data_IF_486313079964
#
_entry.id   IF_486313079964
#
_cell.length_a   1.000
_cell.length_b   1.000
_cell.length_c   1.000
_cell.angle_alpha   90.00
_cell.angle_beta   90.00
_cell.angle_gamma   90.00
#
_symmetry.space_group_name_H-M   'P 1'
#
loop_
_entity.id
_entity.type
_entity.pdbx_description
1 polymer ?
#
# COMPACT_ATOMS: atom_id res chain seq x y z
N UNK A 1 -5.17 -18.45 -4.37
CA UNK A 1 -5.05 -18.64 -3.44
C UNK A 1 -4.67 -17.47 -1.91
N UNK A 2 -5.67 -18.17 -1.03
CA UNK A 2 -5.35 -17.01 0.06
C UNK A 2 -4.19 -17.31 1.32
N UNK A 3 -3.24 -16.78 1.06
CA UNK A 3 -2.09 -16.44 1.94
C UNK A 3 -1.41 -15.86 2.98
N UNK A 4 -1.63 -16.23 4.25
CA UNK A 4 -1.01 -15.27 5.60
C UNK A 4 0.43 -15.13 5.81
N UNK A 5 0.90 -14.03 5.54
CA UNK A 5 2.05 -13.52 5.71
C UNK A 5 2.30 -13.22 7.62
N UNK A 6 3.03 -14.14 7.97
CA UNK A 6 3.21 -13.88 9.48
C UNK A 6 4.58 -12.61 9.44
N UNK A 7 4.93 -12.04 10.76
CA UNK A 7 5.97 -11.41 10.66
C UNK A 7 7.55 -12.23 10.84
N UNK A 8 8.18 -11.70 10.31
CA UNK A 8 8.72 -10.68 9.26
C UNK A 8 7.65 -10.80 8.16
N UNK A 9 6.78 -9.58 7.59
CA UNK A 9 6.52 -9.95 6.40
C UNK A 9 7.35 -9.17 5.30
N UNK A 10 7.97 -8.36 5.30
CA UNK A 10 8.30 -6.78 4.94
C UNK A 10 8.89 -7.60 3.47
N UNK A 11 9.58 -8.35 3.50
CA UNK A 11 10.70 -9.27 2.01
C UNK A 11 9.83 -9.81 1.82
N UNK A 12 8.59 -10.28 2.34
CA UNK A 12 7.63 -11.54 1.39
C UNK A 12 6.76 -10.33 0.54
N UNK A 13 6.58 -9.17 1.36
CA UNK A 13 5.76 -7.87 0.34
C UNK A 13 7.07 -7.68 -0.30
N UNK A 14 7.52 -6.97 -0.47
CA UNK A 14 8.40 -6.51 -1.78
C UNK A 14 8.50 -7.47 -2.33
N UNK A 15 8.70 -8.91 -2.46
CA UNK A 15 9.09 -9.80 -3.67
C UNK A 15 7.61 -10.01 -3.91
N UNK A 16 6.29 -9.84 -3.27
CA UNK A 16 5.22 -10.02 -4.10
C UNK A 16 5.22 -8.80 -5.31
N UNK A 17 4.96 -7.51 -4.67
CA UNK A 17 5.08 -6.29 -5.42
C UNK A 17 5.98 -6.21 -6.99
N UNK A 18 6.79 -6.53 -6.78
CA UNK A 18 8.26 -6.59 -7.86
C UNK A 18 7.80 -7.63 -8.65
N UNK A 19 7.16 -8.99 -8.57
CA UNK A 19 6.53 -10.12 -9.14
C UNK A 19 5.32 -9.31 -9.79
N UNK A 20 4.46 -8.16 -9.31
CA UNK A 20 3.22 -8.25 -10.04
C UNK A 20 3.48 -7.57 -11.46
N UNK A 21 2.78 -7.58 -12.33
CA UNK A 21 2.83 -7.68 -13.67
C UNK A 21 1.92 -7.10 -14.67
N UNK A 22 0.25 -7.20 -14.09
CA UNK A 22 -0.59 -5.89 -14.06
C UNK A 22 -1.27 -5.34 -13.55
N UNK A 23 -1.65 -5.73 -12.22
CA UNK A 23 -2.79 -5.17 -11.43
C UNK A 23 -1.99 -5.29 -10.08
N UNK A 24 -2.23 -4.24 -8.89
CA UNK A 24 -2.56 -4.52 -7.26
C UNK A 24 -3.23 -3.76 -7.07
N UNK A 25 -4.06 -4.69 -5.84
CA UNK A 25 -5.22 -3.92 -5.12
C UNK A 25 -4.73 -4.25 -3.73
N UNK A 26 -4.49 -3.05 -2.96
CA UNK A 26 -3.71 -2.82 -2.09
C UNK A 26 -5.26 -2.53 -0.89
N UNK A 27 -5.36 -3.68 0.34
CA UNK A 27 -6.88 -2.88 0.78
C UNK A 27 -5.76 -2.71 2.33
N UNK A 28 -6.09 -1.67 2.45
CA UNK A 28 -5.58 -1.10 4.03
C UNK A 28 -6.03 -0.10 4.59
N UNK A 29 -7.14 -0.37 5.99
CA UNK A 29 -7.77 0.80 6.79
C UNK A 29 -6.83 2.00 6.86
N UNK A 30 -5.19 1.72 7.08
CA UNK A 30 -4.20 2.65 7.36
C UNK A 30 -2.99 2.42 6.99
N UNK A 31 -2.65 3.42 6.23
CA UNK A 31 -1.07 3.41 5.73
C UNK A 31 -0.31 4.36 6.01
N UNK A 32 0.83 4.30 5.90
CA UNK A 32 1.95 5.02 6.46
C UNK A 32 2.68 5.40 5.39
N UNK A 33 3.31 6.76 5.23
CA UNK A 33 4.17 7.55 4.04
C UNK A 33 5.17 6.48 3.49
N UNK A 34 5.78 5.86 4.81
CA UNK A 34 7.05 4.78 4.31
C UNK A 34 6.42 3.49 3.87
N UNK A 35 5.70 3.00 3.74
CA UNK A 35 5.38 1.78 3.38
C UNK A 35 4.26 2.11 2.02
N UNK A 36 3.93 3.19 1.76
CA UNK A 36 3.53 4.04 0.60
C UNK A 36 5.08 4.44 -0.26
N UNK A 37 5.63 4.79 0.14
CA UNK A 37 7.11 5.18 -0.75
C UNK A 37 7.53 3.76 -0.98
N UNK A 38 7.58 2.40 -0.36
CA UNK A 38 8.19 1.08 -0.39
C UNK A 38 7.74 0.49 -1.36
N UNK A 39 6.00 0.86 -1.24
CA UNK A 39 4.77 -0.02 -2.29
C UNK A 39 5.38 0.75 -3.97
N UNK A 40 5.49 2.35 -3.83
CA UNK A 40 5.82 2.34 -5.52
C UNK A 40 7.00 2.28 -6.06
N UNK A 41 8.10 2.18 -5.01
CA UNK A 41 9.68 1.83 -5.31
C UNK A 41 9.79 0.45 -5.78
N UNK A 42 8.75 -0.37 -5.19
CA UNK A 42 9.36 -1.57 -5.51
C UNK A 42 7.66 -2.31 -6.58
N UNK A 43 6.96 -1.11 -7.22
CA UNK A 43 5.91 -1.58 -8.34
C UNK A 43 6.45 -1.53 -9.22
N UNK A 44 5.86 -2.35 -10.31
CA UNK A 44 6.40 -1.69 -12.04
C UNK A 44 5.82 -0.66 -12.33
N UNK A 45 6.32 0.08 -13.06
CA UNK A 45 6.41 1.75 -13.81
C UNK A 45 4.75 1.46 -14.60
N UNK A 46 4.46 0.64 -14.87
CA UNK A 46 3.13 0.16 -15.83
C UNK A 46 2.30 -0.18 -15.11
N UNK A 47 2.37 -0.70 -13.81
CA UNK A 47 1.11 -1.54 -13.15
C UNK A 47 0.18 -0.61 -12.52
N UNK A 48 -1.28 -1.13 -12.50
CA UNK A 48 -2.11 -0.54 -12.34
C UNK A 48 -1.96 -0.80 -10.64
N UNK A 49 -1.50 0.08 -9.49
CA UNK A 49 -2.39 -0.07 -8.38
C UNK A 49 -3.47 1.02 -7.76
N UNK A 50 -4.11 0.36 -7.04
CA UNK A 50 -5.57 0.42 -6.99
C UNK A 50 -5.68 0.33 -5.34
N UNK A 51 -5.31 1.33 -4.66
CA UNK A 51 -5.78 1.73 -3.23
C UNK A 51 -7.21 1.90 -2.99
N UNK A 52 -7.51 0.72 -1.79
CA UNK A 52 -8.94 0.82 -1.66
C UNK A 52 -8.51 0.46 0.37
N UNK A 53 -9.24 2.23 0.60
CA UNK A 53 -9.15 2.14 2.23
C UNK A 53 -10.14 2.64 2.55
N UNK A 54 -10.61 2.72 3.97
CA UNK A 54 -12.22 2.93 4.85
C UNK A 54 -11.55 4.43 5.05
N UNK A 55 -11.75 5.59 4.25
CA UNK A 55 -11.69 6.61 4.21
C UNK A 55 -11.87 6.95 5.75
N UNK A 56 -11.62 7.34 6.84
CA UNK A 56 -12.29 8.14 7.79
C UNK A 56 -10.99 9.68 8.39
N UNK A 57 -11.96 10.67 8.86
CA UNK A 57 -10.68 12.33 8.69
C UNK A 57 -10.15 11.74 10.07
N UNK A 58 -10.98 10.76 11.13
CA UNK A 58 -10.54 10.54 11.99
C UNK A 58 -8.98 10.07 12.27
N UNK A 59 -9.26 8.87 11.11
CA UNK A 59 -7.96 8.11 10.93
C UNK A 59 -6.94 9.23 10.81
N UNK A 60 -7.09 10.35 10.30
CA UNK A 60 -5.97 10.83 10.21
C UNK A 60 -5.27 11.90 10.87
N UNK A 61 -6.39 12.18 11.49
CA UNK A 61 -5.95 13.66 12.86
C UNK A 61 -5.67 12.93 13.85
N UNK A 62 -5.44 11.72 14.43
CA UNK A 62 -5.38 10.83 15.09
C UNK A 62 -3.59 9.87 14.94
N UNK A 63 -3.55 10.20 13.44
CA UNK A 63 -1.85 9.98 13.09
C UNK A 63 -1.87 8.67 13.22
N UNK A 64 -3.17 8.03 12.71
CA UNK A 64 -3.07 6.34 12.35
C UNK A 64 -2.49 6.23 10.89
N UNK A 65 -3.30 7.17 9.93
CA UNK A 65 -2.63 7.05 8.63
C UNK A 65 -2.28 8.55 8.61
N UNK A 66 -1.60 8.56 7.47
CA UNK A 66 -0.78 9.60 6.88
C UNK A 66 -1.09 10.23 5.44
N UNK A 67 -1.38 11.88 5.73
CA UNK A 67 -2.03 12.20 4.36
C UNK A 67 -1.18 12.46 3.44
N UNK A 68 0.45 11.90 3.67
CA UNK A 68 1.13 11.94 2.50
C UNK A 68 0.84 10.81 1.48
N UNK A 69 0.46 9.92 2.44
CA UNK A 69 0.14 8.29 1.74
C UNK A 69 -0.61 8.53 0.40
N UNK A 70 -1.74 8.76 0.88
CA UNK A 70 -3.09 9.21 -0.19
C UNK A 70 -2.58 9.44 -1.70
N UNK A 71 -1.45 11.04 -1.34
CA UNK A 71 -0.91 11.12 -2.47
C UNK A 71 0.35 10.69 -3.33
N UNK A 72 1.12 10.05 -2.16
CA UNK A 72 2.05 8.84 -2.87
C UNK A 72 1.17 7.87 -3.70
N UNK A 73 -0.06 7.13 -3.10
CA UNK A 73 -0.24 5.80 -3.71
C UNK A 73 -1.64 6.62 -4.69
N UNK A 74 -1.83 8.15 -5.35
CA UNK A 74 -2.41 8.50 -6.39
C UNK A 74 -4.02 8.38 -5.97
N UNK A 75 -4.89 8.17 -5.14
CA UNK A 75 -5.64 8.15 -4.54
C UNK A 75 -6.56 9.79 -5.19
N UNK A 76 -7.73 9.26 -6.01
CA UNK A 76 -8.16 10.22 -6.72
C UNK A 76 -9.43 9.66 -6.60
#
# INVERSE_FOLDING_TARGET
MLKIIKSPWENTFVGLLEKARINVYLASPFIKEQTAQLIVENSGSEMDLRYINSFKLSNFHRGASDLEALRILGVH
#
